data_IF_490251761132
#
_entry.id   IF_490251761132
#
_cell.length_a   1.000
_cell.length_b   1.000
_cell.length_c   1.000
_cell.angle_alpha   90.00
_cell.angle_beta   90.00
_cell.angle_gamma   90.00
#
_symmetry.space_group_name_H-M   'P 1'
#
loop_
_entity.id
_entity.type
_entity.pdbx_description
1 polymer ?
#
# COMPACT_ATOMS: atom_id res chain seq x y z
N UNK A 1 9.47 -3.92 -4.67
CA UNK A 1 9.94 -5.57 -3.83
C UNK A 1 9.25 -6.69 -3.37
N UNK A 2 8.30 -5.76 -2.52
CA UNK A 2 7.44 -5.89 -1.88
C UNK A 2 6.29 -7.09 -2.63
N UNK A 3 5.65 -6.80 -3.06
CA UNK A 3 5.02 -7.08 -4.18
C UNK A 3 5.48 -8.85 -4.93
N UNK A 4 6.70 -8.98 -5.31
CA UNK A 4 7.46 -10.00 -5.72
C UNK A 4 7.25 -10.70 -3.73
N UNK A 5 7.25 -10.73 -2.94
CA UNK A 5 7.24 -10.91 -2.04
C UNK A 5 6.18 -11.83 -1.62
N UNK A 6 4.89 -10.75 -1.82
CA UNK A 6 3.33 -11.65 -2.10
C UNK A 6 3.30 -12.56 -3.06
N UNK A 7 4.41 -12.29 -4.12
CA UNK A 7 3.41 -13.61 -5.19
C UNK A 7 4.03 -14.77 -5.20
N UNK A 8 5.44 -14.77 -4.02
CA UNK A 8 6.35 -15.84 -3.71
C UNK A 8 5.75 -16.44 -2.72
N UNK A 9 5.13 -15.96 -1.71
CA UNK A 9 4.38 -16.53 -0.19
C UNK A 9 2.68 -16.93 -0.73
N UNK A 10 2.13 -16.50 -2.03
CA UNK A 10 1.23 -17.09 -2.34
C UNK A 10 0.91 -18.40 -3.02
N UNK A 11 2.28 -18.57 -3.90
CA UNK A 11 2.68 -19.54 -4.78
C UNK A 11 3.21 -20.78 -3.50
N UNK A 12 3.58 -20.28 -2.30
CA UNK A 12 4.20 -21.39 -1.69
C UNK A 12 3.32 -21.19 -0.63
N UNK A 13 1.64 -20.95 -0.88
CA UNK A 13 0.37 -21.48 -0.09
C UNK A 13 0.38 -20.75 1.48
N UNK A 14 1.66 -19.54 1.47
CA UNK A 14 1.64 -18.90 2.73
C UNK A 14 0.51 -18.05 3.26
N UNK A 15 0.01 -17.73 4.20
CA UNK A 15 -0.37 -16.55 4.82
C UNK A 15 0.60 -15.16 4.79
N UNK A 16 0.09 -14.02 3.74
CA UNK A 16 1.07 -12.93 3.78
C UNK A 16 0.07 -11.61 3.79
N UNK A 17 1.18 -11.42 4.95
CA UNK A 17 1.07 -9.66 5.15
C UNK A 17 1.46 -9.03 4.92
N UNK A 18 1.79 -7.93 3.89
CA UNK A 18 2.52 -6.51 3.42
C UNK A 18 2.22 -5.03 3.95
N UNK A 19 2.80 -4.89 4.81
CA UNK A 19 3.12 -3.03 5.26
C UNK A 19 2.98 -2.16 3.70
N UNK A 20 1.71 -2.06 3.46
CA UNK A 20 1.61 -0.91 2.28
C UNK A 20 2.00 0.38 2.73
N UNK A 21 3.20 0.91 2.39
CA UNK A 21 3.79 1.73 2.38
C UNK A 21 3.33 2.68 1.42
N UNK A 22 2.45 3.97 2.02
CA UNK A 22 2.31 5.17 1.77
C UNK A 22 3.01 6.43 2.30
N UNK A 23 3.30 7.49 1.19
CA UNK A 23 3.59 8.63 2.25
C UNK A 23 3.08 9.25 3.07
N UNK A 24 3.49 9.28 4.19
CA UNK A 24 2.24 9.66 5.34
C UNK A 24 3.08 11.11 5.42
N UNK A 25 1.91 12.34 5.53
CA UNK A 25 2.15 13.13 6.17
C UNK A 25 2.09 13.94 7.51
N UNK A 26 0.90 13.44 7.77
CA UNK A 26 0.07 13.92 9.12
C UNK A 26 -0.16 13.04 10.13
N UNK A 27 0.08 11.30 9.71
CA UNK A 27 -0.28 9.57 10.30
C UNK A 27 -1.99 9.39 11.14
N UNK A 28 -2.26 10.95 11.20
CA UNK A 28 -3.29 10.80 12.34
C UNK A 28 -4.71 11.37 11.25
N UNK A 29 -4.77 11.20 9.87
CA UNK A 29 -6.01 11.27 9.33
C UNK A 29 -6.42 12.17 8.49
N UNK A 30 -6.07 13.53 8.81
CA UNK A 30 -6.55 15.19 8.24
C UNK A 30 -5.97 15.11 7.06
N UNK A 31 -4.85 14.72 6.28
CA UNK A 31 -4.19 15.16 5.25
C UNK A 31 -4.65 14.44 3.94
N UNK A 32 -5.01 12.84 3.94
CA UNK A 32 -5.28 11.87 3.20
C UNK A 32 -4.49 11.80 2.17
N UNK A 33 -3.06 12.51 2.59
CA UNK A 33 -1.60 11.73 1.41
C UNK A 33 -1.12 10.22 1.44
N UNK A 34 -2.13 9.35 2.42
CA UNK A 34 -1.81 7.87 2.78
C UNK A 34 -3.36 7.25 2.05
N UNK A 35 -4.10 8.02 1.61
CA UNK A 35 -5.17 7.30 0.41
C UNK A 35 -4.55 6.18 -0.02
N UNK A 36 -5.52 5.10 -0.23
CA UNK A 36 -4.90 4.38 -1.06
C UNK A 36 -5.98 4.12 -2.63
N UNK A 37 -5.56 4.46 -3.67
CA UNK A 37 -6.12 4.74 -4.60
C UNK A 37 -7.38 3.62 -5.02
N UNK A 38 -8.70 4.46 -5.50
CA UNK A 38 -9.75 3.54 -6.15
C UNK A 38 -10.39 2.59 -4.44
N UNK A 39 -9.86 2.90 -3.32
CA UNK A 39 -10.67 2.46 -2.31
C UNK A 39 -10.81 3.43 -0.91
N UNK A 40 -10.43 4.49 -1.14
CA UNK A 40 -10.79 6.07 -0.15
C UNK A 40 -9.64 5.41 1.04
N UNK A 41 -9.25 4.05 1.33
CA UNK A 41 -8.74 3.97 2.75
C UNK A 41 -7.57 4.66 2.99
N UNK A 42 -7.31 4.81 4.39
CA UNK A 42 -6.49 5.43 4.81
C UNK A 42 -5.70 4.64 5.54
N UNK A 43 -4.20 4.30 5.42
CA UNK A 43 -3.52 3.22 5.53
C UNK A 43 -2.57 3.92 7.00
N UNK A 44 -2.64 5.33 7.46
CA UNK A 44 -2.33 5.82 8.98
C UNK A 44 -3.53 5.35 9.71
N UNK A 45 -5.09 5.17 9.36
CA UNK A 45 -5.90 5.01 10.50
C UNK A 45 -6.08 3.52 10.39
N UNK A 46 -6.16 2.78 9.37
CA UNK A 46 -6.78 1.64 9.41
C UNK A 46 -5.24 0.48 9.75
N UNK A 47 -3.86 1.16 9.69
CA UNK A 47 -2.65 0.59 9.48
C UNK A 47 -2.38 0.24 8.33
N UNK A 48 -0.80 0.35 8.19
CA UNK A 48 -0.19 -0.20 6.77
C UNK A 48 -0.46 -1.25 6.74
N UNK A 49 -0.56 -2.30 7.46
CA UNK A 49 -0.67 -3.72 7.34
C UNK A 49 -1.76 -4.35 6.78
N UNK A 50 -0.95 -4.49 5.47
CA UNK A 50 -2.52 -5.75 4.95
C UNK A 50 -2.49 -6.83 4.33
N UNK A 51 -3.00 -7.87 4.49
CA UNK A 51 -3.53 -8.75 3.61
C UNK A 51 -3.14 -9.43 2.18
N UNK A 52 -2.54 -9.76 1.90
CA UNK A 52 -2.12 -10.27 0.19
C UNK A 52 -3.44 -10.31 -0.21
N UNK A 53 -4.21 -10.61 -0.10
CA UNK A 53 -5.53 -11.38 -0.92
C UNK A 53 -6.20 -9.72 -1.28
N UNK A 54 -6.03 -8.69 -0.36
CA UNK A 54 -6.32 -7.53 -0.63
C UNK A 54 -5.35 -6.59 -1.25
N UNK A 55 -4.54 -6.76 -1.32
CA UNK A 55 -3.06 -6.14 -1.40
C UNK A 55 -3.12 -6.12 -2.87
N UNK A 56 -3.21 -7.17 -3.46
CA UNK A 56 -2.97 -7.78 -5.19
C UNK A 56 -3.82 -7.53 -5.59
N UNK A 57 -4.75 -6.85 -5.33
CA UNK A 57 -6.48 -5.98 -6.17
C UNK A 57 -5.79 -4.76 -5.80
N UNK A 58 -4.97 -4.01 -5.12
CA UNK A 58 -4.47 -2.67 -5.63
C UNK A 58 -4.41 -2.16 -6.78
N UNK A 59 -4.18 -1.29 -7.61
CA UNK A 59 -4.57 -0.94 -9.08
C UNK A 59 -2.90 -0.15 -8.98
N UNK A 60 -2.70 0.43 -8.15
CA UNK A 60 -1.33 1.26 -7.53
C UNK A 60 0.07 0.47 -7.09
N UNK A 61 -0.24 -0.70 -6.12
CA UNK A 61 0.32 -1.14 -5.48
C UNK A 61 2.11 -2.03 -6.48
N UNK A 62 2.72 -1.58 -5.86
CA UNK A 62 3.79 -1.85 -6.54
C UNK A 62 4.60 -1.06 -8.22
N UNK A 63 3.60 -0.05 -8.29
CA UNK A 63 3.59 0.16 -9.91
C UNK A 63 4.05 2.10 -9.22
N UNK A 64 3.97 2.61 -8.34
CA UNK A 64 4.93 4.11 -7.87
C UNK A 64 4.26 4.51 -6.75
N UNK A 65 4.94 5.33 -5.89
CA UNK A 65 5.07 6.36 -4.89
C UNK A 65 4.33 7.36 -5.04
N UNK A 66 4.02 7.81 -4.01
CA UNK A 66 4.20 9.52 -3.97
C UNK A 66 5.29 10.83 -3.27
N UNK A 67 5.24 11.65 -3.28
CA UNK A 67 6.38 12.20 -2.79
C UNK A 67 4.90 13.64 -1.47
N UNK A 68 6.33 13.93 -1.22
CA UNK A 68 5.85 15.20 0.05
C UNK A 68 4.50 16.18 -0.33
N UNK A 69 4.23 16.39 -1.84
CA UNK A 69 3.42 16.80 -3.05
C UNK A 69 1.94 16.29 -3.38
N UNK A 70 2.08 15.17 -3.39
CA UNK A 70 1.23 13.74 -3.70
C UNK A 70 1.75 13.76 -5.05
N UNK A 71 2.69 14.18 -5.57
CA UNK A 71 3.48 13.60 -7.22
C UNK A 71 3.38 12.17 -7.47
N UNK A 72 3.03 11.61 -8.61
CA UNK A 72 3.35 10.19 -8.60
C UNK A 72 4.50 9.73 -9.11
N UNK A 73 5.24 8.86 -8.67
CA UNK A 73 6.90 8.63 -9.20
C UNK A 73 6.77 6.90 -9.57
N UNK A 74 6.81 6.94 -10.33
CA UNK A 74 6.22 5.43 -11.27
C UNK A 74 8.23 4.78 -10.72
N UNK A 75 7.90 3.43 -10.49
CA UNK A 75 8.88 2.19 -10.43
C UNK A 75 9.34 2.03 -11.73
#
# INVERSE_FOLDING_TARGET
MEKFVGQIAEEGGAECFLSVEKYMKCGFGVCGQCAIDGTGVLACKSGPVMDWKLVKKLSEFGKYHRDAQGKKHYF
#
